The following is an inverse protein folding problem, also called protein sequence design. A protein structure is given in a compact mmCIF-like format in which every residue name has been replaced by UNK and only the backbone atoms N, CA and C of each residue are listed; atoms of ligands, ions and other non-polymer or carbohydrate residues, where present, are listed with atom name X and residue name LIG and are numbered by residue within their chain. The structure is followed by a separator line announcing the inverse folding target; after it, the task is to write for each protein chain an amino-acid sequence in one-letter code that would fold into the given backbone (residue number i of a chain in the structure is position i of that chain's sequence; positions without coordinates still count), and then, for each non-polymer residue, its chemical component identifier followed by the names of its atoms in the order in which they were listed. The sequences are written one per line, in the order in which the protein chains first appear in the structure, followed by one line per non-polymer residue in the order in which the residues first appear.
data_IF_741726718092
#
_entry.id   IF_741726718092
#
_cell.length_a   1.000
_cell.length_b   1.000
_cell.length_c   1.000
_cell.angle_alpha   90.00
_cell.angle_beta   90.00
_cell.angle_gamma   90.00
#
_symmetry.space_group_name_H-M   'P 1'
#
loop_
_entity.id
_entity.type
_entity.pdbx_description
1 polymer ?
#
# COMPACT_ATOMS: atom_id res chain seq x y z
N UNK A 1 13.66 -23.09 -7.37
CA UNK A 1 12.40 -22.83 -5.91
C UNK A 1 12.85 -23.12 -4.86
N UNK A 2 13.69 -24.14 -4.22
CA UNK A 2 14.52 -24.47 -3.02
C UNK A 2 15.54 -23.01 -3.11
N UNK A 3 16.13 -22.53 -3.76
CA UNK A 3 16.91 -21.26 -3.85
C UNK A 3 16.52 -20.02 -3.92
N UNK A 4 15.79 -19.57 -4.72
CA UNK A 4 14.57 -18.33 -4.62
C UNK A 4 13.65 -18.78 -2.93
N UNK A 5 13.91 -19.25 -2.56
CA UNK A 5 13.12 -19.21 -1.38
C UNK A 5 14.53 -19.00 -0.15
N UNK A 6 15.34 -19.71 -0.15
CA UNK A 6 16.62 -19.45 1.17
C UNK A 6 16.76 -17.67 0.63
N UNK A 7 17.00 -17.58 -0.96
CA UNK A 7 17.66 -16.28 -1.08
C UNK A 7 16.70 -14.98 -0.30
N UNK A 8 15.53 -15.13 -0.39
CA UNK A 8 14.25 -14.71 -0.23
C UNK A 8 14.05 -14.60 1.36
N UNK A 9 14.63 -15.38 2.43
CA UNK A 9 14.87 -15.94 3.52
C UNK A 9 15.62 -15.23 3.85
N UNK A 10 17.25 -15.16 3.36
CA UNK A 10 17.83 -14.98 3.78
C UNK A 10 18.06 -13.13 3.55
N UNK A 11 18.06 -12.59 2.42
CA UNK A 11 17.21 -11.70 2.40
C UNK A 11 16.43 -10.46 3.98
N UNK A 12 15.48 -11.46 4.04
CA UNK A 12 14.30 -10.77 5.20
C UNK A 12 15.18 -10.71 6.13
N UNK A 13 16.02 -11.66 6.84
CA UNK A 13 16.93 -11.50 8.56
C UNK A 13 18.07 -11.05 7.82
N UNK A 14 18.50 -10.73 6.66
CA UNK A 14 19.67 -9.28 7.06
C UNK A 14 19.18 -8.23 7.29
N UNK A 15 17.83 -7.72 6.45
CA UNK A 15 17.28 -6.62 6.66
C UNK A 15 17.03 -6.35 8.39
N UNK A 16 16.48 -7.45 8.74
CA UNK A 16 16.05 -7.76 10.24
C UNK A 16 17.31 -7.38 10.99
N UNK A 17 18.33 -7.88 11.04
CA UNK A 17 18.98 -7.96 11.60
C UNK A 17 19.74 -6.58 11.22
N UNK A 18 20.27 -6.11 10.24
CA UNK A 18 20.28 -4.64 10.09
C UNK A 18 19.52 -3.53 11.03
N UNK A 19 18.26 -4.15 10.58
CA UNK A 19 16.87 -3.31 11.74
C UNK A 19 17.44 -2.90 13.06
N UNK A 20 17.39 -4.00 13.85
CA UNK A 20 17.86 -4.43 15.37
C UNK A 20 19.08 -3.87 15.19
N UNK A 21 20.20 -3.96 14.58
CA UNK A 21 21.71 -3.55 14.69
C UNK A 21 21.53 -1.82 15.03
N UNK A 22 20.29 -1.60 14.09
CA UNK A 22 20.82 -0.07 14.17
C UNK A 22 19.95 0.16 15.39
N UNK A 23 18.62 -0.19 15.59
CA UNK A 23 18.00 0.27 17.07
C UNK A 23 18.97 -0.13 18.58
N UNK A 24 19.48 -1.21 18.57
CA UNK A 24 21.05 -1.47 19.42
C UNK A 24 21.70 -0.59 19.39
N UNK A 25 22.51 0.29 18.70
CA UNK A 25 23.78 0.51 18.33
C UNK A 25 23.22 2.44 18.45
N UNK A 26 21.93 3.01 17.85
CA UNK A 26 22.12 4.13 18.12
C UNK A 26 21.49 4.63 19.00
N UNK A 27 22.61 5.48 20.03
CA UNK A 27 21.94 6.18 21.23
C UNK A 27 20.39 7.21 21.47
N UNK A 28 20.35 7.63 20.17
CA UNK A 28 19.14 8.62 20.14
C UNK A 28 17.89 7.69 20.08
N UNK A 29 18.16 6.42 19.56
CA UNK A 29 16.61 5.81 19.77
C UNK A 29 16.09 5.64 21.02
N UNK A 30 14.66 6.27 20.80
CA UNK A 30 13.48 6.45 22.20
C UNK A 30 13.07 4.44 21.89
N UNK A 31 14.12 3.86 22.24
CA UNK A 31 13.29 1.95 22.22
C UNK A 31 11.26 2.06 22.96
N UNK A 32 11.33 2.79 23.66
CA UNK A 32 10.03 2.57 23.98
C UNK A 32 8.78 3.37 22.78
N UNK A 33 9.29 4.36 22.42
CA UNK A 33 8.80 5.20 21.28
C UNK A 33 8.81 4.53 20.04
N UNK A 34 9.51 3.18 19.50
CA UNK A 34 9.94 2.12 18.56
C UNK A 34 9.00 1.33 19.13
N UNK A 35 8.74 0.82 20.25
CA UNK A 35 7.66 -0.30 20.59
C UNK A 35 6.48 0.03 20.33
N UNK A 36 5.89 1.06 20.69
CA UNK A 36 4.67 1.97 20.57
C UNK A 36 4.08 2.08 19.43
N UNK A 37 5.14 2.65 18.92
CA UNK A 37 5.44 3.01 17.02
C UNK A 37 4.70 1.61 16.10
N UNK A 38 5.81 0.46 16.67
CA UNK A 38 5.39 -0.57 16.28
C UNK A 38 4.09 -1.62 16.24
N UNK A 39 3.54 -1.35 17.98
CA UNK A 39 2.67 -1.90 18.08
C UNK A 39 1.23 -1.13 17.41
N UNK A 40 1.65 0.10 17.28
CA UNK A 40 0.44 0.84 16.86
C UNK A 40 0.27 0.46 15.56
N UNK A 41 1.33 0.44 14.64
CA UNK A 41 0.78 -0.14 13.01
C UNK A 41 0.50 -1.16 13.20
N UNK A 42 0.86 -2.33 13.75
CA UNK A 42 0.25 -3.65 13.80
C UNK A 42 -1.31 -3.72 14.06
N UNK A 43 -1.80 -2.85 15.02
CA UNK A 43 -3.09 -2.54 15.19
C UNK A 43 -3.74 -1.33 14.72
N UNK A 44 -3.44 -0.65 14.26
CA UNK A 44 -3.82 -0.14 12.87
C UNK A 44 -3.86 -1.25 11.88
N UNK A 45 -3.08 -1.57 11.23
CA UNK A 45 -3.22 -2.97 10.31
C UNK A 45 -4.40 -3.84 10.57
N UNK A 46 -4.33 -4.14 11.39
CA UNK A 46 -5.59 -5.27 12.01
C UNK A 46 -6.37 -4.93 12.23
N UNK A 47 -7.09 -3.94 12.46
CA UNK A 47 -8.41 -3.40 13.19
C UNK A 47 -8.73 -2.46 12.30
N UNK A 48 -8.40 -2.03 11.24
CA UNK A 48 -8.40 -0.57 9.89
C UNK A 48 -8.45 -1.04 8.53
N UNK A 49 -6.84 -1.79 8.15
CA UNK A 49 -6.83 -1.86 6.83
C UNK A 49 -7.28 -3.24 6.53
N UNK A 50 -7.29 -4.52 7.39
CA UNK A 50 -7.71 -5.32 7.24
C UNK A 50 -9.51 -5.54 7.14
N UNK A 51 -9.73 -5.06 8.20
CA UNK A 51 -11.39 -5.08 7.47
C UNK A 51 -11.87 -3.90 6.19
N UNK A 52 -11.46 -2.70 6.18
CA UNK A 52 -11.49 -2.15 5.05
C UNK A 52 -11.26 -2.95 3.59
N UNK A 53 -9.96 -3.76 3.61
CA UNK A 53 -10.01 -4.44 2.53
C UNK A 53 -11.23 -5.45 2.19
N UNK A 54 -11.44 -6.22 3.41
CA UNK A 54 -12.38 -7.14 3.58
C UNK A 54 -13.80 -6.71 2.87
N UNK A 55 -14.15 -4.98 3.56
CA UNK A 55 -14.83 -4.92 2.77
C UNK A 55 -15.21 -4.58 1.55
N UNK A 56 -13.59 -4.06 0.84
CA UNK A 56 -13.74 -3.72 -0.43
C UNK A 56 -13.50 -4.84 -1.33
N UNK A 57 -13.07 -5.92 -0.75
CA UNK A 57 -13.66 -7.02 -1.55
C UNK A 57 -14.65 -7.75 -1.49
N UNK A 58 -15.76 -7.78 -0.53
CA UNK A 58 -16.78 -8.24 -0.71
C UNK A 58 -17.90 -7.25 -1.27
N UNK A 59 -17.36 -5.96 -1.43
CA UNK A 59 -18.16 -4.96 -2.67
C UNK A 59 -17.58 -5.26 -4.04
N UNK A 60 -16.38 -5.57 -4.19
CA UNK A 60 -16.00 -6.04 -5.65
C UNK A 60 -16.45 -7.28 -5.93
N UNK A 61 -16.73 -7.63 -4.96
CA UNK A 61 -17.29 -9.39 -4.91
C UNK A 61 -18.68 -9.41 -5.37
N UNK A 62 -19.80 -8.73 -4.74
CA UNK A 62 -21.06 -8.43 -4.86
C UNK A 62 -21.28 -7.85 -6.20
N UNK A 63 -20.55 -6.86 -6.87
CA UNK A 63 -21.07 -6.27 -8.03
C UNK A 63 -20.12 -6.25 -9.28
N UNK A 64 -19.21 -6.62 -9.01
CA UNK A 64 -18.01 -6.94 -10.23
C UNK A 64 -17.98 -8.02 -11.19
N UNK A 65 -18.20 -8.27 -12.50
CA UNK A 65 -18.19 -9.43 -13.05
C UNK A 65 -16.54 -10.15 -12.67
N UNK A 66 -16.68 -11.55 -12.61
CA UNK A 66 -15.10 -12.26 -12.03
C UNK A 66 -14.04 -11.81 -13.12
N UNK A 67 -14.30 -11.17 -14.43
CA UNK A 67 -13.48 -11.19 -15.78
C UNK A 67 -12.35 -10.02 -15.30
N UNK A 68 -12.86 -8.89 -14.74
CA UNK A 68 -12.47 -7.77 -14.59
C UNK A 68 -11.91 -7.43 -13.05
N UNK A 69 -12.81 -8.07 -12.29
CA UNK A 69 -12.20 -8.24 -10.62
C UNK A 69 -10.67 -7.96 -10.28
N UNK A 70 -9.84 -8.66 -10.80
CA UNK A 70 -8.23 -8.94 -10.66
C UNK A 70 -7.58 -7.34 -10.51
N UNK A 71 -7.91 -6.56 -11.68
CA UNK A 71 -7.82 -5.02 -11.99
C UNK A 71 -8.14 -4.36 -10.81
N UNK A 72 -9.60 -4.23 -10.92
CA UNK A 72 -9.91 -3.35 -9.14
C UNK A 72 -10.04 -3.69 -8.56
N UNK A 73 -9.42 -4.75 -7.67
CA UNK A 73 -8.93 -5.35 -6.76
C UNK A 73 -8.00 -5.07 -6.28
N UNK A 74 -6.71 -5.13 -7.49
CA UNK A 74 -5.70 -4.30 -7.22
C UNK A 74 -5.31 -2.64 -7.02
N UNK A 75 -6.43 -2.57 -7.66
CA UNK A 75 -6.55 -0.40 -7.98
C UNK A 75 -7.18 -0.41 -6.41
N UNK A 76 -7.99 -1.33 -5.92
CA UNK A 76 -8.18 -0.92 -4.70
C UNK A 76 -7.48 -0.63 -3.18
N UNK A 77 -6.51 -2.08 -3.29
CA UNK A 77 -5.28 -2.26 -2.69
C UNK A 77 -4.51 -1.19 -2.14
N UNK A 78 -4.35 -0.73 -3.51
CA UNK A 78 -2.99 -0.06 -4.31
C UNK A 78 -3.77 1.59 -3.52
N UNK A 79 -4.67 2.07 -3.80
CA UNK A 79 -5.66 3.04 -3.43
C UNK A 79 -5.74 3.35 -1.94
N UNK A 80 -6.03 2.33 -1.58
CA UNK A 80 -6.13 1.92 0.02
C UNK A 80 -4.59 2.43 0.83
N UNK A 81 -3.56 1.62 -0.04
CA UNK A 81 -2.37 2.04 0.88
C UNK A 81 -2.09 3.51 0.46
N UNK A 82 -1.83 3.94 -0.83
CA UNK A 82 -1.46 5.34 -1.28
C UNK A 82 -2.15 6.06 -0.23
N UNK A 83 -3.75 6.12 -0.06
CA UNK A 83 -4.27 7.27 1.35
C UNK A 83 -3.64 6.87 2.26
N UNK A 84 -4.05 5.91 2.16
CA UNK A 84 -3.17 5.76 4.40
C UNK A 84 -1.67 6.33 4.71
N UNK A 85 -0.93 5.79 3.78
CA UNK A 85 0.43 6.52 3.49
C UNK A 85 0.42 7.93 3.57
N UNK A 86 -0.43 8.63 2.56
CA UNK A 86 -0.78 9.85 1.64
C UNK A 86 -1.33 11.01 3.30
N UNK A 87 -2.15 10.44 4.09
CA UNK A 87 -3.11 11.54 4.68
C UNK A 87 -2.35 12.11 6.01
N UNK A 88 -1.41 11.82 6.29
CA UNK A 88 -0.58 12.68 7.48
C UNK A 88 -0.13 14.12 6.61
N UNK A 89 0.17 14.26 5.27
CA UNK A 89 1.27 14.65 4.74
C UNK A 89 -0.18 15.58 3.76
N UNK A 90 -1.20 14.72 3.73
CA UNK A 90 -2.56 15.81 3.13
C UNK A 90 -2.91 16.43 4.69
N UNK A 91 -3.23 16.15 5.24
CA UNK A 91 -3.18 16.76 6.47
C UNK A 91 -2.22 17.85 7.06
N UNK A 92 -0.97 18.09 6.61
CA UNK A 92 0.07 19.10 6.77
C UNK A 92 0.79 18.53 8.02
N UNK A 93 0.35 16.85 8.83
CA UNK A 93 1.50 16.62 9.52
C UNK A 93 3.01 16.52 9.14
N UNK A 94 3.57 17.56 10.14
CA UNK A 94 5.12 17.27 9.63
C UNK A 94 5.20 18.86 9.46
N UNK A 95 4.53 19.24 8.54
CA UNK A 95 4.64 21.09 8.48
C UNK A 95 5.60 22.10 9.46
N UNK A 96 6.06 22.33 9.07
CA UNK A 96 7.32 23.77 10.29
C UNK A 96 7.22 24.75 9.65
N UNK A 97 6.76 25.83 10.26
CA UNK A 97 6.85 27.13 10.06
C UNK A 97 8.56 27.62 9.65
N UNK A 98 9.38 27.05 10.23
CA UNK A 98 10.49 27.61 10.42
C UNK A 98 11.13 26.30 9.08
N UNK A 99 10.80 25.51 8.92
CA UNK A 99 11.49 24.56 7.77
C UNK A 99 9.96 24.68 6.01
N UNK A 100 10.01 25.50 5.35
CA UNK A 100 9.11 25.19 4.43
C UNK A 100 9.33 24.16 3.61
N UNK A 101 11.13 23.69 3.14
CA UNK A 101 11.15 22.18 2.33
C UNK A 101 10.93 21.20 3.47
N UNK A 102 10.03 21.17 4.29
CA UNK A 102 9.43 20.12 5.07
C UNK A 102 8.08 19.23 4.22
N UNK A 103 7.24 20.06 3.75
CA UNK A 103 6.09 19.34 3.24
C UNK A 103 5.99 20.30 2.07
N UNK A 104 6.93 20.58 0.69
CA UNK A 104 7.08 21.50 -0.01
C UNK A 104 5.57 21.60 -1.33
N UNK A 105 5.36 20.58 -1.27
CA UNK A 105 4.32 20.10 -2.27
C UNK A 105 2.46 20.24 -1.74
N UNK A 106 2.29 20.11 -2.96
CA UNK A 106 0.70 19.90 -2.88
C UNK A 106 0.14 18.46 -2.57
N UNK A 107 0.36 17.94 -1.39
CA UNK A 107 0.12 16.15 -1.47
C UNK A 107 -1.62 15.82 -1.63
N UNK A 108 -2.29 16.87 -1.82
CA UNK A 108 -3.52 16.39 -2.06
C UNK A 108 -3.66 16.23 -3.38
N UNK A 109 -2.96 17.17 -4.22
CA UNK A 109 -3.09 17.10 -5.64
C UNK A 109 -2.21 15.81 -6.09
N UNK A 110 -1.49 15.69 -5.54
CA UNK A 110 0.05 14.60 -5.30
C UNK A 110 -1.10 13.41 -5.55
N UNK A 111 -2.07 13.47 -4.19
CA UNK A 111 -2.33 11.83 -4.08
C UNK A 111 -3.57 11.71 -5.13
N UNK A 112 -4.50 12.95 -5.36
CA UNK A 112 -5.36 12.96 -6.79
C UNK A 112 -5.12 12.39 -7.79
N UNK A 113 -3.36 12.69 -8.17
CA UNK A 113 -3.15 12.77 -9.12
C UNK A 113 -2.59 10.59 -9.53
N UNK A 114 -1.78 10.33 -8.49
CA UNK A 114 -1.58 9.63 -8.44
C UNK A 114 -2.64 8.43 -8.24
N UNK A 115 -3.85 8.35 -7.59
CA UNK A 115 -4.73 7.58 -7.85
C UNK A 115 -5.64 7.76 -9.20
N UNK A 116 -5.63 8.95 -9.75
CA UNK A 116 -6.33 8.63 -11.23
C UNK A 116 -5.40 7.73 -12.43
N UNK A 117 -4.24 8.00 -12.04
CA UNK A 117 -3.18 7.01 -12.69
C UNK A 117 -3.12 5.62 -12.89
N UNK A 118 -3.88 5.29 -11.45
CA UNK A 118 -4.20 4.09 -10.87
C UNK A 118 -5.48 3.06 -11.50
N UNK A 119 -6.38 4.13 -11.20
CA UNK A 119 -7.30 3.91 -11.44
C UNK A 119 -7.51 3.74 -13.65
N UNK A 120 -6.75 4.39 -14.27
CA UNK A 120 -6.51 4.48 -15.30
C UNK A 120 -5.97 3.37 -16.07
N UNK A 121 -4.69 2.78 -15.64
CA UNK A 121 -4.39 1.50 -15.49
C UNK A 121 -4.95 0.75 -15.33
N UNK A 122 -5.82 0.40 -14.10
CA UNK A 122 -7.00 -0.64 -14.02
C UNK A 122 -7.84 -0.53 -15.16
N UNK A 123 -8.18 0.48 -15.42
CA UNK A 123 -9.28 0.52 -16.65
C UNK A 123 -8.92 -0.42 -18.06
N UNK A 124 -7.67 0.42 -18.31
CA UNK A 124 -6.88 -0.47 -19.68
C UNK A 124 -6.53 -1.94 -19.13
N UNK A 125 -6.32 -2.80 -18.29
CA UNK A 125 -6.46 -4.18 -17.99
C UNK A 125 -7.89 -4.63 -17.70
N UNK A 126 -8.57 -4.00 -17.08
CA UNK A 126 -10.33 -4.46 -17.46
C UNK A 126 -10.78 -4.33 -18.82
N UNK A 127 -10.53 -3.62 -19.50
CA UNK A 127 -10.61 -3.46 -20.73
C UNK A 127 -9.89 -4.86 -21.87
N UNK A 128 -8.97 -4.31 -21.17
CA UNK A 128 -8.20 -5.59 -22.36
C UNK A 128 -8.67 -7.25 -21.45
N UNK A 129 -9.04 -7.45 -20.22
CA UNK A 129 -9.47 -8.63 -19.97
C UNK A 129 -10.51 -9.39 -20.55
N UNK A 130 -11.18 -7.85 -20.48
CA UNK A 130 -12.84 -8.33 -21.27
C UNK A 130 -12.87 -8.60 -22.86
N UNK A 131 -11.90 -7.49 -23.42
CA UNK A 131 -11.64 -8.29 -25.15
C UNK A 131 -11.52 -9.11 -25.52
N UNK A 132 -10.50 -9.96 -24.43
CA UNK A 132 -9.77 -11.28 -24.58
C UNK A 132 -11.11 -12.05 -24.52
N UNK A 133 -11.60 -11.87 -23.41
CA UNK A 133 -12.62 -13.27 -23.33
C UNK A 133 -13.82 -12.98 -24.56
N UNK A 134 -14.54 -12.04 -24.92
CA UNK A 134 -15.27 -11.98 -26.21
C UNK A 134 -14.18 -12.56 -27.43
N UNK A 135 -12.92 -12.74 -27.68
CA UNK A 135 -12.09 -13.00 -28.65
C UNK A 135 -11.99 -14.84 -28.45
N UNK A 136 -12.32 -15.21 -27.71
CA UNK A 136 -12.81 -16.73 -27.53
C UNK A 136 -13.93 -17.90 -28.05
N UNK A 137 -13.82 -18.23 -29.20
CA UNK A 137 -15.06 -18.96 -29.42
C UNK A 137 -15.40 -20.38 -28.57
N UNK A 138 -16.45 -20.50 -28.32
CA UNK A 138 -16.60 -21.93 -28.06
C UNK A 138 -16.40 -23.36 -28.88
N UNK A 139 -15.58 -23.91 -28.07
CA UNK A 139 -15.13 -24.72 -28.62
C UNK A 139 -15.77 -25.91 -28.09
#
# INVERSE_FOLDING_TARGET
MRWTRRLLVGAGVGVLAYAVFGLLTDPDTALGGQVVFLAAVVVAHDAVFMPLMIAAGFVVGRFVPVRVRPALVGAAIVSLALTLTAIPFVLGRGRRPDDPSALPLNYGRGLLITLAFVWAVAAVVAWRSWRRAARRPAA
#
